data_IF_517558680563
#
_entry.id   IF_517558680563
#
_cell.length_a   1.000
_cell.length_b   1.000
_cell.length_c   1.000
_cell.angle_alpha   90.00
_cell.angle_beta   90.00
_cell.angle_gamma   90.00
#
_symmetry.space_group_name_H-M   'P 1'
#
loop_
_entity.id
_entity.type
_entity.pdbx_description
1 polymer ?
2 water ?
#
# COMPACT_ATOMS: atom_id res chain seq x y z
N UNK A 1 -9.15 -7.26 -22.76
CA UNK A 1 -8.56 -8.62 -23.04
C UNK A 1 -8.48 -8.85 -24.56
N UNK A 2 -9.26 -8.08 -25.32
CA UNK A 2 -9.28 -8.15 -26.79
C UNK A 2 -9.98 -9.36 -27.40
N UNK A 3 -9.65 -9.58 -28.68
CA UNK A 3 -10.19 -10.67 -29.49
C UNK A 3 -9.75 -12.06 -29.02
N UNK A 4 -10.73 -12.96 -28.79
CA UNK A 4 -10.53 -14.34 -28.33
C UNK A 4 -9.63 -15.22 -29.21
N UNK A 5 -8.82 -16.02 -28.53
CA UNK A 5 -7.89 -16.94 -29.15
C UNK A 5 -8.63 -18.23 -29.54
N UNK A 6 -8.22 -18.84 -30.64
CA UNK A 6 -8.85 -20.07 -31.11
C UNK A 6 -7.97 -21.32 -30.93
N UNK A 7 -6.68 -21.13 -30.69
CA UNK A 7 -5.77 -22.25 -30.50
C UNK A 7 -5.04 -22.22 -29.15
N UNK A 8 -4.42 -23.33 -28.80
CA UNK A 8 -3.68 -23.45 -27.55
C UNK A 8 -2.38 -22.67 -27.67
N UNK A 9 -1.79 -22.69 -28.85
CA UNK A 9 -0.55 -21.95 -29.07
C UNK A 9 -0.78 -20.46 -28.92
N UNK A 10 -1.88 -19.98 -29.47
CA UNK A 10 -2.21 -18.56 -29.40
C UNK A 10 -2.53 -18.16 -27.98
N UNK A 11 -3.29 -18.99 -27.29
CA UNK A 11 -3.68 -18.71 -25.90
C UNK A 11 -2.45 -18.74 -24.99
N UNK A 12 -1.48 -19.59 -25.32
CA UNK A 12 -0.25 -19.71 -24.54
C UNK A 12 0.61 -18.46 -24.69
N UNK A 13 0.94 -18.12 -25.93
CA UNK A 13 1.76 -16.95 -26.23
C UNK A 13 1.15 -15.65 -25.69
N UNK A 14 -0.17 -15.52 -25.86
CA UNK A 14 -0.90 -14.33 -25.41
C UNK A 14 -0.76 -14.21 -23.89
N UNK A 15 -0.81 -15.35 -23.21
CA UNK A 15 -0.69 -15.37 -21.76
C UNK A 15 0.72 -15.01 -21.29
N UNK A 16 1.72 -15.43 -22.04
CA UNK A 16 3.08 -15.12 -21.67
C UNK A 16 3.38 -13.64 -21.89
N UNK A 17 2.70 -13.05 -22.87
CA UNK A 17 2.90 -11.63 -23.18
C UNK A 17 2.28 -10.78 -22.07
N UNK A 18 1.19 -11.27 -21.49
CA UNK A 18 0.55 -10.55 -20.40
C UNK A 18 1.37 -10.66 -19.11
N UNK A 19 1.95 -11.84 -18.88
CA UNK A 19 2.80 -12.07 -17.71
C UNK A 19 3.98 -11.10 -17.78
N UNK A 20 4.62 -11.04 -18.94
CA UNK A 20 5.77 -10.16 -19.17
C UNK A 20 5.36 -8.70 -19.04
N UNK A 21 4.20 -8.36 -19.61
CA UNK A 21 3.68 -7.00 -19.55
C UNK A 21 3.39 -6.59 -18.10
N UNK A 22 2.82 -7.50 -17.31
CA UNK A 22 2.54 -7.18 -15.92
C UNK A 22 3.84 -6.83 -15.20
N UNK A 23 4.90 -7.57 -15.51
CA UNK A 23 6.21 -7.36 -14.92
C UNK A 23 6.79 -6.00 -15.32
N UNK A 24 6.84 -5.73 -16.62
CA UNK A 24 7.37 -4.48 -17.16
C UNK A 24 6.52 -3.26 -16.82
N UNK A 25 5.22 -3.34 -17.03
CA UNK A 25 4.32 -2.22 -16.72
C UNK A 25 4.31 -2.00 -15.21
N UNK A 26 4.32 -3.09 -14.45
CA UNK A 26 4.30 -2.98 -13.00
C UNK A 26 5.49 -2.18 -12.51
N UNK A 27 6.64 -2.40 -13.13
CA UNK A 27 7.86 -1.73 -12.74
C UNK A 27 8.13 -0.38 -13.40
N UNK A 28 7.79 -0.23 -14.68
CA UNK A 28 8.06 1.01 -15.40
C UNK A 28 6.87 1.78 -15.96
N UNK A 29 5.67 1.23 -15.79
CA UNK A 29 4.51 1.92 -16.33
C UNK A 29 4.53 1.86 -17.84
N UNK A 30 4.04 2.91 -18.50
CA UNK A 30 4.00 2.93 -19.96
C UNK A 30 5.34 3.26 -20.63
N UNK A 31 6.40 3.39 -19.83
CA UNK A 31 7.74 3.65 -20.35
C UNK A 31 8.34 2.32 -20.74
N UNK A 32 7.68 1.24 -20.34
CA UNK A 32 8.13 -0.10 -20.68
C UNK A 32 7.98 -0.18 -22.20
N UNK A 33 8.93 -0.83 -22.87
CA UNK A 33 8.87 -0.94 -24.33
C UNK A 33 8.30 -2.28 -24.76
N UNK A 34 7.64 -2.29 -25.92
CA UNK A 34 7.07 -3.52 -26.45
C UNK A 34 8.20 -4.49 -26.80
N UNK A 35 9.37 -3.95 -27.17
CA UNK A 35 10.50 -4.81 -27.50
C UNK A 35 10.91 -5.61 -26.28
N UNK A 36 11.01 -4.93 -25.13
CA UNK A 36 11.40 -5.58 -23.89
C UNK A 36 10.35 -6.58 -23.43
N UNK A 37 9.08 -6.20 -23.54
CA UNK A 37 7.98 -7.08 -23.15
C UNK A 37 7.97 -8.33 -24.03
N UNK A 38 8.15 -8.14 -25.33
CA UNK A 38 8.17 -9.28 -26.27
C UNK A 38 9.38 -10.15 -25.98
N UNK A 39 10.55 -9.54 -25.91
CA UNK A 39 11.78 -10.26 -25.62
C UNK A 39 11.60 -11.11 -24.37
N UNK A 40 11.07 -10.50 -23.32
CA UNK A 40 10.84 -11.18 -22.04
C UNK A 40 9.84 -12.33 -22.13
N UNK A 41 8.82 -12.17 -22.96
CA UNK A 41 7.78 -13.19 -23.12
C UNK A 41 8.21 -14.26 -24.12
N UNK A 42 9.37 -14.07 -24.75
CA UNK A 42 9.85 -15.04 -25.71
C UNK A 42 9.01 -15.06 -26.97
N UNK A 43 8.40 -13.91 -27.27
CA UNK A 43 7.55 -13.77 -28.45
C UNK A 43 8.14 -12.70 -29.35
N UNK A 44 7.60 -12.58 -30.55
CA UNK A 44 8.07 -11.56 -31.47
C UNK A 44 7.30 -10.28 -31.16
N UNK A 45 7.84 -9.14 -31.56
CA UNK A 45 7.15 -7.89 -31.28
C UNK A 45 5.88 -7.74 -32.12
N UNK A 46 5.79 -8.49 -33.22
CA UNK A 46 4.61 -8.43 -34.08
C UNK A 46 3.44 -9.16 -33.43
N UNK A 47 3.76 -10.04 -32.49
CA UNK A 47 2.73 -10.80 -31.78
C UNK A 47 1.90 -9.85 -30.92
N UNK A 48 2.55 -8.82 -30.38
CA UNK A 48 1.84 -7.84 -29.56
C UNK A 48 0.84 -7.08 -30.43
N UNK A 49 1.28 -6.69 -31.63
CA UNK A 49 0.40 -5.98 -32.55
C UNK A 49 -0.80 -6.86 -32.90
N UNK A 50 -0.54 -8.13 -33.22
CA UNK A 50 -1.61 -9.05 -33.60
C UNK A 50 -2.68 -9.33 -32.53
N UNK A 51 -2.24 -9.74 -31.34
CA UNK A 51 -3.14 -10.07 -30.24
C UNK A 51 -3.75 -8.88 -29.50
N UNK A 52 -3.02 -7.76 -29.42
CA UNK A 52 -3.52 -6.60 -28.68
C UNK A 52 -3.64 -5.31 -29.48
N UNK A 53 -2.85 -5.18 -30.54
CA UNK A 53 -2.93 -3.98 -31.35
C UNK A 53 -1.95 -2.88 -31.00
N UNK A 54 -1.81 -2.57 -29.71
CA UNK A 54 -0.91 -1.52 -29.28
C UNK A 54 -0.44 -1.72 -27.84
N UNK A 55 0.58 -0.99 -27.43
CA UNK A 55 1.11 -1.10 -26.09
C UNK A 55 0.00 -0.68 -25.11
N UNK A 56 -0.73 0.36 -25.45
CA UNK A 56 -1.80 0.84 -24.57
C UNK A 56 -2.91 -0.20 -24.40
N UNK A 57 -3.20 -0.98 -25.45
CA UNK A 57 -4.25 -1.99 -25.31
C UNK A 57 -3.74 -3.16 -24.49
N UNK A 58 -2.45 -3.43 -24.59
CA UNK A 58 -1.86 -4.51 -23.82
C UNK A 58 -1.92 -4.15 -22.34
N UNK A 59 -1.74 -2.86 -22.04
CA UNK A 59 -1.77 -2.33 -20.69
C UNK A 59 -3.15 -2.60 -20.10
N UNK A 60 -4.18 -2.28 -20.87
CA UNK A 60 -5.56 -2.47 -20.44
C UNK A 60 -5.86 -3.96 -20.29
N UNK A 61 -5.29 -4.78 -21.16
CA UNK A 61 -5.48 -6.21 -21.11
C UNK A 61 -4.95 -6.75 -19.78
N UNK A 62 -3.85 -6.18 -19.29
CA UNK A 62 -3.26 -6.58 -18.02
C UNK A 62 -4.23 -6.25 -16.90
N UNK A 63 -4.87 -5.08 -17.02
CA UNK A 63 -5.85 -4.64 -16.03
C UNK A 63 -7.01 -5.65 -16.05
N UNK A 64 -7.38 -6.10 -17.25
CA UNK A 64 -8.45 -7.06 -17.43
C UNK A 64 -8.07 -8.41 -16.84
N UNK A 65 -6.85 -8.86 -17.09
CA UNK A 65 -6.37 -10.12 -16.56
C UNK A 65 -6.39 -10.07 -15.04
N UNK A 66 -5.96 -8.94 -14.47
CA UNK A 66 -5.94 -8.81 -13.02
C UNK A 66 -7.37 -8.88 -12.48
N UNK A 67 -8.29 -8.22 -13.16
CA UNK A 67 -9.69 -8.20 -12.73
C UNK A 67 -10.24 -9.61 -12.70
N UNK A 68 -10.03 -10.34 -13.79
CA UNK A 68 -10.52 -11.71 -13.85
C UNK A 68 -9.88 -12.59 -12.78
N UNK A 69 -8.57 -12.49 -12.63
CA UNK A 69 -7.83 -13.26 -11.63
C UNK A 69 -8.40 -13.07 -10.21
N UNK A 70 -8.49 -11.81 -9.80
CA UNK A 70 -9.01 -11.47 -8.48
C UNK A 70 -10.50 -11.77 -8.32
N UNK A 71 -11.26 -11.52 -9.38
CA UNK A 71 -12.69 -11.76 -9.32
C UNK A 71 -12.96 -13.23 -9.05
N UNK A 72 -12.15 -14.08 -9.65
CA UNK A 72 -12.26 -15.53 -9.51
C UNK A 72 -11.88 -15.96 -8.09
N UNK A 73 -10.75 -15.47 -7.61
CA UNK A 73 -10.26 -15.79 -6.28
C UNK A 73 -11.29 -15.47 -5.20
N UNK A 74 -12.11 -14.44 -5.43
CA UNK A 74 -13.10 -14.03 -4.45
C UNK A 74 -14.54 -14.26 -4.86
N UNK A 75 -14.74 -15.03 -5.92
CA UNK A 75 -16.08 -15.33 -6.40
C UNK A 75 -16.85 -16.11 -5.34
N UNK A 76 -16.21 -17.13 -4.74
CA UNK A 76 -16.87 -17.93 -3.70
C UNK A 76 -17.30 -17.09 -2.51
N UNK A 77 -16.45 -16.15 -2.09
CA UNK A 77 -16.76 -15.27 -0.97
C UNK A 77 -17.94 -14.39 -1.31
N UNK A 78 -18.00 -13.93 -2.56
CA UNK A 78 -19.10 -13.07 -3.00
C UNK A 78 -20.41 -13.85 -2.99
N UNK A 79 -20.36 -15.10 -3.46
CA UNK A 79 -21.53 -15.96 -3.49
C UNK A 79 -22.02 -16.23 -2.07
N UNK A 80 -21.09 -16.50 -1.16
CA UNK A 80 -21.44 -16.76 0.23
C UNK A 80 -22.04 -15.52 0.89
N UNK A 81 -21.43 -14.36 0.64
CA UNK A 81 -21.90 -13.11 1.22
C UNK A 81 -23.32 -12.79 0.79
N UNK A 82 -23.62 -13.05 -0.49
CA UNK A 82 -24.95 -12.80 -1.02
C UNK A 82 -25.93 -13.77 -0.39
N UNK A 83 -25.57 -15.05 -0.46
CA UNK A 83 -26.35 -16.14 0.11
C UNK A 83 -26.63 -15.88 1.59
N UNK A 84 -25.72 -15.16 2.23
CA UNK A 84 -25.82 -14.85 3.65
C UNK A 84 -26.77 -13.67 3.90
N UNK A 85 -26.74 -12.67 3.01
CA UNK A 85 -27.60 -11.50 3.14
C UNK A 85 -29.04 -11.77 2.73
N UNK A 86 -29.32 -12.99 2.28
CA UNK A 86 -30.67 -13.35 1.87
C UNK A 86 -31.41 -14.07 3.00
N UNK A 87 -31.21 -13.58 4.21
CA UNK A 87 -31.85 -14.14 5.38
C UNK A 87 -32.35 -12.96 6.18
N UNK A 88 -33.55 -13.08 6.77
CA UNK A 88 -34.10 -11.98 7.56
C UNK A 88 -33.06 -11.41 8.52
N UNK A 89 -32.50 -12.28 9.35
CA UNK A 89 -31.47 -11.90 10.31
C UNK A 89 -30.30 -12.87 10.18
N UNK A 90 -29.32 -12.54 9.32
CA UNK A 90 -28.14 -13.37 9.11
C UNK A 90 -27.45 -13.80 10.41
N UNK A 91 -26.68 -14.87 10.32
CA UNK A 91 -25.97 -15.39 11.48
C UNK A 91 -24.70 -14.56 11.75
N UNK A 92 -24.70 -13.89 12.89
CA UNK A 92 -23.60 -13.03 13.31
C UNK A 92 -22.23 -13.71 13.32
N UNK A 93 -22.21 -14.99 13.61
CA UNK A 93 -20.97 -15.75 13.66
C UNK A 93 -20.49 -16.15 12.28
N UNK A 94 -21.44 -16.40 11.39
CA UNK A 94 -21.11 -16.77 10.01
C UNK A 94 -20.61 -15.53 9.28
N UNK A 95 -21.14 -14.37 9.69
CA UNK A 95 -20.74 -13.10 9.10
C UNK A 95 -19.26 -12.89 9.44
N UNK A 96 -18.93 -12.99 10.72
CA UNK A 96 -17.55 -12.84 11.15
C UNK A 96 -16.65 -13.84 10.44
N UNK A 97 -17.12 -15.07 10.30
CA UNK A 97 -16.36 -16.11 9.62
C UNK A 97 -15.98 -15.69 8.21
N UNK A 98 -16.97 -15.15 7.51
CA UNK A 98 -16.80 -14.70 6.13
C UNK A 98 -15.80 -13.55 6.01
N UNK A 99 -15.84 -12.63 6.97
CA UNK A 99 -14.91 -11.51 6.95
C UNK A 99 -13.50 -12.07 7.10
N UNK A 100 -13.35 -13.01 8.04
CA UNK A 100 -12.05 -13.63 8.28
C UNK A 100 -11.58 -14.44 7.08
N UNK A 101 -12.54 -15.03 6.37
CA UNK A 101 -12.23 -15.84 5.18
C UNK A 101 -11.66 -14.95 4.06
N UNK A 102 -12.20 -13.75 3.91
CA UNK A 102 -11.71 -12.83 2.91
C UNK A 102 -10.29 -12.46 3.27
N UNK A 103 -10.08 -12.09 4.53
CA UNK A 103 -8.76 -11.73 5.02
C UNK A 103 -7.75 -12.85 4.80
N UNK A 104 -8.11 -14.09 5.15
CA UNK A 104 -7.21 -15.22 4.96
C UNK A 104 -6.82 -15.37 3.49
N UNK A 105 -7.79 -15.24 2.60
CA UNK A 105 -7.50 -15.36 1.17
C UNK A 105 -6.66 -14.20 0.64
N UNK A 106 -6.89 -12.99 1.18
CA UNK A 106 -6.09 -11.85 0.76
C UNK A 106 -4.65 -12.12 1.20
N UNK A 107 -4.49 -12.55 2.45
CA UNK A 107 -3.17 -12.83 2.99
C UNK A 107 -2.42 -13.94 2.25
N UNK A 108 -3.06 -15.08 1.98
CA UNK A 108 -2.29 -16.11 1.29
C UNK A 108 -1.94 -15.69 -0.14
N UNK A 109 -2.73 -14.76 -0.68
CA UNK A 109 -2.47 -14.25 -2.02
C UNK A 109 -1.35 -13.22 -1.95
N UNK A 110 -1.39 -12.37 -0.93
CA UNK A 110 -0.38 -11.33 -0.73
C UNK A 110 0.94 -11.82 -0.14
N UNK A 111 1.11 -13.13 0.01
CA UNK A 111 2.37 -13.66 0.53
C UNK A 111 3.03 -14.58 -0.48
N UNK A 112 2.59 -14.52 -1.73
CA UNK A 112 3.21 -15.33 -2.77
C UNK A 112 3.80 -14.45 -3.88
N UNK A 113 5.01 -14.79 -4.29
CA UNK A 113 5.76 -14.07 -5.32
C UNK A 113 5.04 -13.87 -6.64
N UNK A 114 4.30 -14.89 -7.08
CA UNK A 114 3.59 -14.83 -8.35
C UNK A 114 2.54 -13.74 -8.48
N UNK A 115 2.23 -13.04 -7.39
CA UNK A 115 1.24 -11.97 -7.46
C UNK A 115 1.87 -10.59 -7.21
N UNK A 116 3.17 -10.55 -6.99
CA UNK A 116 3.85 -9.27 -6.73
C UNK A 116 3.65 -8.27 -7.87
N UNK A 117 3.80 -8.72 -9.12
CA UNK A 117 3.62 -7.82 -10.26
C UNK A 117 2.22 -7.26 -10.34
N UNK A 118 1.26 -8.04 -9.90
CA UNK A 118 -0.12 -7.60 -9.88
C UNK A 118 -0.18 -6.44 -8.88
N UNK A 119 0.51 -6.59 -7.75
CA UNK A 119 0.52 -5.52 -6.76
C UNK A 119 1.22 -4.28 -7.29
N UNK A 120 2.32 -4.47 -8.00
CA UNK A 120 3.06 -3.34 -8.59
C UNK A 120 2.14 -2.55 -9.51
N UNK A 121 1.43 -3.26 -10.38
CA UNK A 121 0.51 -2.67 -11.35
C UNK A 121 -0.59 -1.87 -10.68
N UNK A 122 -1.23 -2.46 -9.68
CA UNK A 122 -2.31 -1.81 -8.93
C UNK A 122 -1.84 -0.61 -8.12
N UNK A 123 -0.68 -0.74 -7.49
CA UNK A 123 -0.11 0.33 -6.68
C UNK A 123 0.14 1.57 -7.49
N UNK A 124 0.69 1.41 -8.68
CA UNK A 124 0.94 2.56 -9.53
C UNK A 124 -0.41 3.22 -9.83
N UNK A 125 -1.37 2.41 -10.26
CA UNK A 125 -2.72 2.89 -10.61
C UNK A 125 -3.48 3.57 -9.47
N UNK A 126 -3.24 3.08 -8.26
CA UNK A 126 -3.88 3.60 -7.07
C UNK A 126 -3.51 5.08 -6.82
N UNK A 127 -2.30 5.47 -7.21
CA UNK A 127 -1.83 6.83 -7.03
C UNK A 127 -1.84 7.63 -8.32
N UNK A 128 -1.97 6.94 -9.45
CA UNK A 128 -2.00 7.59 -10.74
C UNK A 128 -2.95 6.79 -11.63
N UNK A 129 -4.25 6.82 -11.28
CA UNK A 129 -5.34 6.12 -11.97
C UNK A 129 -5.49 6.42 -13.45
N UNK A 130 -5.86 5.39 -14.21
CA UNK A 130 -6.11 5.53 -15.63
C UNK A 130 -7.35 4.67 -15.83
N UNK A 131 -7.71 4.42 -17.08
CA UNK A 131 -8.88 3.59 -17.35
C UNK A 131 -8.65 2.22 -16.74
N UNK A 132 -7.38 1.80 -16.69
CA UNK A 132 -7.03 0.49 -16.13
C UNK A 132 -7.56 0.29 -14.71
N UNK A 133 -7.35 1.27 -13.84
CA UNK A 133 -7.84 1.13 -12.47
C UNK A 133 -9.37 1.05 -12.43
N UNK A 134 -10.03 1.94 -13.16
CA UNK A 134 -11.49 1.98 -13.21
C UNK A 134 -12.05 0.61 -13.55
N UNK A 135 -11.41 -0.06 -14.50
CA UNK A 135 -11.81 -1.39 -14.95
C UNK A 135 -11.77 -2.42 -13.82
N UNK A 136 -10.65 -2.46 -13.10
CA UNK A 136 -10.47 -3.38 -11.98
C UNK A 136 -11.37 -2.97 -10.82
N UNK A 137 -11.57 -1.68 -10.66
CA UNK A 137 -12.40 -1.19 -9.57
C UNK A 137 -13.83 -1.64 -9.77
N UNK A 138 -14.34 -1.47 -10.99
CA UNK A 138 -15.71 -1.83 -11.29
C UNK A 138 -15.98 -3.33 -11.22
N UNK A 139 -15.11 -4.14 -11.82
CA UNK A 139 -15.31 -5.57 -11.80
C UNK A 139 -15.04 -6.27 -10.49
N UNK A 140 -14.09 -5.77 -9.70
CA UNK A 140 -13.76 -6.47 -8.47
C UNK A 140 -13.61 -5.70 -7.17
N UNK A 141 -12.71 -4.72 -7.14
CA UNK A 141 -12.47 -4.02 -5.90
C UNK A 141 -13.72 -3.32 -5.33
N UNK A 142 -14.53 -2.70 -6.18
CA UNK A 142 -15.73 -2.04 -5.67
C UNK A 142 -16.68 -3.10 -5.09
N UNK A 143 -16.94 -4.19 -5.84
CA UNK A 143 -17.83 -5.22 -5.31
C UNK A 143 -17.36 -5.83 -3.98
N UNK A 144 -16.11 -6.28 -3.93
CA UNK A 144 -15.58 -6.89 -2.70
C UNK A 144 -15.50 -5.91 -1.53
N UNK A 145 -15.11 -4.66 -1.79
CA UNK A 145 -15.00 -3.67 -0.72
C UNK A 145 -16.37 -3.39 -0.14
N UNK A 146 -17.37 -3.31 -1.02
CA UNK A 146 -18.74 -3.05 -0.61
C UNK A 146 -19.26 -4.23 0.22
N UNK A 147 -18.94 -5.44 -0.21
CA UNK A 147 -19.37 -6.62 0.54
C UNK A 147 -18.81 -6.61 1.96
N UNK A 148 -17.51 -6.38 2.07
CA UNK A 148 -16.88 -6.35 3.38
C UNK A 148 -17.49 -5.27 4.25
N UNK A 149 -17.71 -4.10 3.66
CA UNK A 149 -18.32 -3.00 4.40
C UNK A 149 -19.69 -3.46 4.87
N UNK A 150 -20.42 -4.16 4.01
CA UNK A 150 -21.74 -4.69 4.35
C UNK A 150 -21.63 -5.68 5.50
N UNK A 151 -20.69 -6.61 5.39
CA UNK A 151 -20.46 -7.61 6.42
C UNK A 151 -20.11 -6.96 7.75
N UNK A 152 -19.18 -6.01 7.71
CA UNK A 152 -18.77 -5.34 8.95
C UNK A 152 -19.95 -4.57 9.56
N UNK A 153 -20.76 -3.97 8.69
CA UNK A 153 -21.94 -3.22 9.14
C UNK A 153 -22.95 -4.16 9.79
N UNK A 154 -23.20 -5.30 9.15
CA UNK A 154 -24.13 -6.29 9.68
C UNK A 154 -23.70 -6.78 11.06
N UNK A 155 -22.41 -7.07 11.21
CA UNK A 155 -21.89 -7.58 12.47
C UNK A 155 -22.00 -6.59 13.62
N UNK A 156 -21.56 -5.36 13.40
CA UNK A 156 -21.58 -4.34 14.46
C UNK A 156 -22.94 -3.72 14.64
N UNK A 157 -23.82 -3.93 13.66
CA UNK A 157 -25.16 -3.39 13.70
C UNK A 157 -25.17 -1.94 13.27
N UNK A 158 -24.39 -1.60 12.26
CA UNK A 158 -24.30 -0.23 11.76
C UNK A 158 -24.80 -0.11 10.32
N UNK A 159 -24.85 1.12 9.81
CA UNK A 159 -25.32 1.38 8.45
C UNK A 159 -24.16 1.24 7.46
N UNK A 160 -24.28 0.28 6.54
CA UNK A 160 -23.28 0.02 5.54
C UNK A 160 -23.04 1.20 4.61
N UNK A 161 -24.04 2.08 4.49
CA UNK A 161 -23.93 3.24 3.60
C UNK A 161 -23.37 4.48 4.28
N UNK A 162 -23.17 4.42 5.59
CA UNK A 162 -22.62 5.54 6.32
C UNK A 162 -21.14 5.67 5.98
N UNK A 163 -20.69 6.87 5.65
CA UNK A 163 -19.29 7.10 5.31
C UNK A 163 -18.34 6.53 6.35
N UNK A 164 -18.66 6.71 7.63
CA UNK A 164 -17.81 6.22 8.71
C UNK A 164 -17.63 4.71 8.69
N UNK A 165 -18.62 3.99 8.16
CA UNK A 165 -18.55 2.53 8.10
C UNK A 165 -17.62 2.12 6.94
N UNK A 166 -17.58 2.94 5.89
CA UNK A 166 -16.72 2.68 4.75
C UNK A 166 -15.27 2.94 5.20
N UNK A 167 -15.07 3.97 6.03
CA UNK A 167 -13.76 4.31 6.53
C UNK A 167 -13.23 3.26 7.50
N UNK A 168 -14.11 2.75 8.35
CA UNK A 168 -13.73 1.70 9.30
C UNK A 168 -13.23 0.46 8.58
N UNK A 169 -14.02 0.03 7.60
CA UNK A 169 -13.70 -1.16 6.80
C UNK A 169 -12.39 -1.00 6.03
N UNK A 170 -12.18 0.16 5.40
CA UNK A 170 -10.97 0.39 4.64
C UNK A 170 -9.77 0.36 5.57
N UNK A 171 -9.92 0.94 6.76
CA UNK A 171 -8.84 0.99 7.73
C UNK A 171 -8.45 -0.42 8.15
N UNK A 172 -9.42 -1.27 8.42
CA UNK A 172 -9.04 -2.61 8.82
C UNK A 172 -8.54 -3.48 7.69
N UNK A 173 -8.82 -3.10 6.44
CA UNK A 173 -8.32 -3.86 5.29
C UNK A 173 -6.84 -3.53 5.13
N UNK A 174 -6.45 -2.36 5.63
CA UNK A 174 -5.06 -1.95 5.55
C UNK A 174 -4.19 -2.88 6.38
N UNK A 175 -4.76 -3.46 7.43
CA UNK A 175 -4.03 -4.38 8.29
C UNK A 175 -3.50 -5.53 7.46
N UNK A 176 -4.33 -6.02 6.54
CA UNK A 176 -3.93 -7.12 5.69
C UNK A 176 -2.91 -6.65 4.64
N UNK A 177 -3.27 -5.61 3.89
CA UNK A 177 -2.41 -5.08 2.85
C UNK A 177 -1.05 -4.57 3.30
N UNK A 178 -0.92 -4.27 4.59
CA UNK A 178 0.35 -3.75 5.10
C UNK A 178 1.49 -4.68 4.78
N UNK A 179 1.24 -5.98 4.86
CA UNK A 179 2.29 -6.96 4.63
C UNK A 179 2.85 -7.07 3.22
N UNK A 180 2.08 -6.66 2.22
CA UNK A 180 2.54 -6.70 0.83
C UNK A 180 2.98 -5.30 0.42
N UNK A 181 2.19 -4.31 0.80
CA UNK A 181 2.53 -2.94 0.46
C UNK A 181 3.75 -2.45 1.26
N UNK A 182 3.97 -3.02 2.43
CA UNK A 182 5.14 -2.63 3.23
C UNK A 182 6.04 -3.85 3.37
N UNK A 183 6.11 -4.64 2.30
CA UNK A 183 6.89 -5.87 2.24
C UNK A 183 8.34 -5.81 2.71
N UNK A 184 9.14 -4.97 2.07
CA UNK A 184 10.54 -4.86 2.44
C UNK A 184 10.73 -4.43 3.88
N UNK A 185 9.96 -3.45 4.35
CA UNK A 185 10.16 -3.05 5.73
C UNK A 185 9.78 -4.12 6.76
N UNK A 186 8.73 -4.91 6.50
CA UNK A 186 8.36 -5.96 7.46
C UNK A 186 9.33 -7.16 7.40
N UNK A 187 9.81 -7.49 6.20
CA UNK A 187 10.76 -8.60 6.10
C UNK A 187 12.03 -8.19 6.85
N UNK A 188 12.51 -6.98 6.63
CA UNK A 188 13.71 -6.52 7.32
C UNK A 188 13.51 -6.43 8.84
N UNK A 189 12.38 -5.88 9.27
CA UNK A 189 12.12 -5.77 10.70
C UNK A 189 12.00 -7.12 11.43
N UNK A 190 11.38 -8.10 10.79
CA UNK A 190 11.22 -9.44 11.38
C UNK A 190 12.44 -10.33 11.18
N UNK A 191 13.24 -10.04 10.16
CA UNK A 191 14.41 -10.85 9.88
C UNK A 191 14.07 -11.97 8.93
N UNK A 192 12.81 -12.03 8.50
CA UNK A 192 12.38 -13.07 7.57
C UNK A 192 12.93 -12.81 6.18
N UNK A 193 13.52 -13.84 5.54
CA UNK A 193 14.08 -13.69 4.20
C UNK A 193 12.99 -13.48 3.13
N UNK A 194 11.84 -14.09 3.38
CA UNK A 194 10.69 -13.98 2.50
C UNK A 194 9.53 -14.61 3.23
N UNK A 195 8.33 -14.48 2.66
CA UNK A 195 7.14 -15.06 3.26
C UNK A 195 6.99 -16.54 2.86
N UNK A 196 6.27 -17.29 3.68
CA UNK A 196 5.99 -18.70 3.40
C UNK A 196 4.70 -19.03 4.16
N UNK A 197 4.21 -20.26 4.01
CA UNK A 197 2.96 -20.65 4.65
C UNK A 197 2.95 -20.40 6.15
N UNK A 198 4.04 -20.76 6.83
CA UNK A 198 4.12 -20.58 8.28
C UNK A 198 4.05 -19.13 8.71
N UNK A 199 4.67 -18.25 7.95
CA UNK A 199 4.65 -16.83 8.26
C UNK A 199 3.27 -16.26 7.97
N UNK A 200 2.60 -16.83 6.97
CA UNK A 200 1.25 -16.40 6.61
C UNK A 200 0.31 -16.74 7.78
N UNK A 201 0.61 -17.84 8.46
CA UNK A 201 -0.20 -18.27 9.61
C UNK A 201 -0.10 -17.21 10.71
N UNK A 202 1.11 -16.70 10.93
CA UNK A 202 1.35 -15.68 11.94
C UNK A 202 0.70 -14.36 11.58
N UNK A 203 0.78 -13.99 10.32
CA UNK A 203 0.17 -12.75 9.87
C UNK A 203 -1.35 -12.82 10.08
N UNK A 204 -1.94 -13.97 9.75
CA UNK A 204 -3.39 -14.15 9.88
C UNK A 204 -3.79 -14.10 11.35
N UNK A 205 -2.99 -14.73 12.19
CA UNK A 205 -3.26 -14.73 13.62
C UNK A 205 -3.26 -13.29 14.14
N UNK A 206 -2.30 -12.48 13.66
CA UNK A 206 -2.20 -11.09 14.08
C UNK A 206 -3.43 -10.30 13.63
N UNK A 207 -3.75 -10.42 12.36
CA UNK A 207 -4.90 -9.72 11.78
C UNK A 207 -6.23 -10.19 12.37
N UNK A 208 -6.38 -11.49 12.55
CA UNK A 208 -7.60 -12.05 13.13
C UNK A 208 -7.80 -11.45 14.51
N UNK A 209 -6.71 -11.31 15.24
CA UNK A 209 -6.75 -10.76 16.57
C UNK A 209 -7.25 -9.33 16.58
N UNK A 210 -6.66 -8.50 15.73
CA UNK A 210 -7.06 -7.09 15.64
C UNK A 210 -8.48 -6.91 15.14
N UNK A 211 -8.88 -7.67 14.14
CA UNK A 211 -10.23 -7.56 13.58
C UNK A 211 -11.27 -7.89 14.65
N UNK A 212 -11.04 -8.93 15.44
CA UNK A 212 -11.96 -9.30 16.50
C UNK A 212 -12.07 -8.19 17.51
N UNK A 213 -10.94 -7.66 17.96
CA UNK A 213 -10.96 -6.58 18.92
C UNK A 213 -11.77 -5.41 18.40
N UNK A 214 -11.59 -5.08 17.13
CA UNK A 214 -12.30 -3.98 16.50
C UNK A 214 -13.79 -4.24 16.31
N UNK A 215 -14.14 -5.43 15.80
CA UNK A 215 -15.54 -5.78 15.59
C UNK A 215 -16.32 -5.74 16.90
N UNK A 216 -15.71 -6.23 17.98
CA UNK A 216 -16.36 -6.22 19.27
C UNK A 216 -16.47 -4.82 19.84
N UNK A 217 -15.46 -4.00 19.58
CA UNK A 217 -15.49 -2.63 20.08
C UNK A 217 -16.48 -1.74 19.34
N UNK A 218 -16.71 -2.05 18.06
CA UNK A 218 -17.63 -1.27 17.25
C UNK A 218 -19.09 -1.68 17.45
N UNK A 219 -19.30 -2.89 17.96
CA UNK A 219 -20.66 -3.37 18.20
C UNK A 219 -21.29 -2.59 19.37
N UNK A 220 -20.45 -2.15 20.30
CA UNK A 220 -20.89 -1.42 21.50
C UNK A 220 -20.36 0.02 21.70
N UNK B 7 24.34 28.06 -1.95
CA UNK B 7 23.60 29.28 -2.39
C UNK B 7 22.10 28.99 -2.49
N UNK B 8 21.28 29.97 -2.09
CA UNK B 8 19.84 29.80 -2.14
C UNK B 8 19.36 29.55 -3.57
N UNK B 9 20.16 29.99 -4.53
CA UNK B 9 19.82 29.83 -5.94
C UNK B 9 20.15 28.40 -6.40
N UNK B 10 21.29 27.90 -5.94
CA UNK B 10 21.70 26.55 -6.29
C UNK B 10 20.89 25.51 -5.56
N UNK B 11 20.54 25.80 -4.31
CA UNK B 11 19.74 24.89 -3.52
C UNK B 11 18.35 24.82 -4.12
N UNK B 12 17.89 25.94 -4.66
CA UNK B 12 16.59 25.98 -5.29
C UNK B 12 16.63 25.19 -6.59
N UNK B 13 17.78 25.19 -7.26
CA UNK B 13 17.94 24.45 -8.51
C UNK B 13 17.90 22.96 -8.20
N UNK B 14 18.52 22.56 -7.10
CA UNK B 14 18.55 21.17 -6.67
C UNK B 14 17.15 20.71 -6.24
N UNK B 15 16.39 21.62 -5.64
CA UNK B 15 15.03 21.32 -5.19
C UNK B 15 14.15 20.97 -6.36
N UNK B 16 14.19 21.81 -7.38
CA UNK B 16 13.40 21.61 -8.57
C UNK B 16 13.76 20.30 -9.25
N UNK B 17 15.06 20.01 -9.34
CA UNK B 17 15.50 18.76 -9.95
C UNK B 17 15.01 17.56 -9.14
N UNK B 18 15.09 17.64 -7.81
CA UNK B 18 14.61 16.54 -6.96
C UNK B 18 13.10 16.36 -7.11
N UNK B 19 12.36 17.46 -7.11
CA UNK B 19 10.92 17.38 -7.26
C UNK B 19 10.57 16.71 -8.58
N UNK B 20 11.21 17.17 -9.65
CA UNK B 20 10.97 16.62 -10.98
C UNK B 20 11.38 15.13 -11.08
N UNK B 21 12.48 14.78 -10.44
CA UNK B 21 12.98 13.41 -10.42
C UNK B 21 12.01 12.50 -9.67
N UNK B 22 11.47 12.98 -8.56
CA UNK B 22 10.51 12.20 -7.77
C UNK B 22 9.27 11.93 -8.61
N UNK B 23 8.84 12.96 -9.34
CA UNK B 23 7.67 12.84 -10.21
C UNK B 23 7.95 11.80 -11.27
N UNK B 24 9.04 12.00 -12.00
CA UNK B 24 9.43 11.08 -13.07
C UNK B 24 9.81 9.68 -12.57
N UNK B 25 10.68 9.61 -11.55
CA UNK B 25 11.09 8.32 -11.00
C UNK B 25 9.93 7.62 -10.31
N UNK B 26 9.09 8.40 -9.63
CA UNK B 26 7.96 7.81 -8.95
C UNK B 26 7.04 7.10 -9.90
N UNK B 27 6.90 7.65 -11.10
CA UNK B 27 6.02 7.09 -12.12
C UNK B 27 6.64 5.99 -12.98
N UNK B 28 7.87 6.20 -13.46
CA UNK B 28 8.52 5.23 -14.35
C UNK B 28 9.76 4.53 -13.84
N UNK B 29 10.12 4.77 -12.59
CA UNK B 29 11.32 4.14 -12.05
C UNK B 29 12.53 4.59 -12.86
N UNK B 30 13.54 3.73 -12.96
CA UNK B 30 14.75 4.09 -13.68
C UNK B 30 14.61 4.13 -15.21
N UNK B 31 13.39 4.03 -15.72
CA UNK B 31 13.17 4.13 -17.16
C UNK B 31 12.92 5.59 -17.50
N UNK B 32 12.88 6.42 -16.45
CA UNK B 32 12.69 7.85 -16.61
C UNK B 32 14.02 8.38 -17.17
N UNK B 33 13.97 9.43 -17.99
CA UNK B 33 15.19 9.99 -18.57
C UNK B 33 15.60 11.29 -17.90
N UNK B 34 16.90 11.55 -17.87
CA UNK B 34 17.41 12.77 -17.26
C UNK B 34 17.02 13.95 -18.14
N UNK B 35 16.80 13.67 -19.41
CA UNK B 35 16.39 14.71 -20.34
C UNK B 35 15.01 15.21 -19.92
N UNK B 36 14.09 14.27 -19.70
CA UNK B 36 12.72 14.62 -19.29
C UNK B 36 12.70 15.26 -17.90
N UNK B 37 13.50 14.75 -16.98
CA UNK B 37 13.56 15.30 -15.62
C UNK B 37 14.08 16.74 -15.67
N UNK B 38 15.16 16.96 -16.43
CA UNK B 38 15.73 18.29 -16.55
C UNK B 38 14.71 19.24 -17.18
N UNK B 39 14.06 18.78 -18.24
CA UNK B 39 13.07 19.59 -18.94
C UNK B 39 11.95 19.97 -18.00
N UNK B 40 11.46 18.99 -17.25
CA UNK B 40 10.39 19.19 -16.31
C UNK B 40 10.81 20.14 -15.20
N UNK B 41 12.07 20.07 -14.79
CA UNK B 41 12.59 20.93 -13.74
C UNK B 41 12.87 22.34 -14.26
N UNK B 42 12.81 22.50 -15.58
CA UNK B 42 13.07 23.79 -16.20
C UNK B 42 14.55 24.14 -16.21
N UNK B 43 15.39 23.14 -16.39
CA UNK B 43 16.82 23.39 -16.39
C UNK B 43 17.59 22.57 -17.42
N UNK B 44 18.84 22.96 -17.60
CA UNK B 44 19.72 22.30 -18.53
C UNK B 44 20.04 20.91 -17.96
N UNK B 45 20.24 19.94 -18.84
CA UNK B 45 20.57 18.61 -18.38
C UNK B 45 21.91 18.64 -17.64
N UNK B 46 22.75 19.61 -17.97
CA UNK B 46 24.05 19.75 -17.33
C UNK B 46 23.92 19.96 -15.84
N UNK B 47 22.81 20.53 -15.40
CA UNK B 47 22.57 20.77 -13.98
C UNK B 47 22.55 19.46 -13.20
N UNK B 48 22.00 18.41 -13.80
CA UNK B 48 21.92 17.11 -13.13
C UNK B 48 23.32 16.52 -12.94
N UNK B 49 24.10 16.51 -14.02
CA UNK B 49 25.45 15.96 -13.98
C UNK B 49 26.31 16.69 -12.95
N UNK B 50 26.15 18.01 -12.90
CA UNK B 50 26.90 18.88 -11.97
C UNK B 50 26.52 18.69 -10.50
N UNK B 51 25.23 18.80 -10.21
CA UNK B 51 24.76 18.65 -8.84
C UNK B 51 24.64 17.23 -8.33
N UNK B 52 24.30 16.28 -9.19
CA UNK B 52 24.12 14.91 -8.74
C UNK B 52 24.99 13.86 -9.38
N UNK B 53 25.13 13.94 -10.70
CA UNK B 53 25.94 12.95 -11.40
C UNK B 53 25.08 12.19 -12.38
N UNK B 54 25.15 10.87 -12.35
CA UNK B 54 24.37 10.02 -13.25
C UNK B 54 22.90 9.96 -12.86
N UNK B 55 22.11 9.32 -13.71
CA UNK B 55 20.69 9.15 -13.43
C UNK B 55 20.56 8.37 -12.12
N UNK B 56 21.41 7.35 -11.97
CA UNK B 56 21.41 6.51 -10.77
C UNK B 56 21.80 7.34 -9.55
N UNK B 57 22.65 8.35 -9.75
CA UNK B 57 23.05 9.20 -8.63
C UNK B 57 21.86 10.04 -8.20
N UNK B 58 21.11 10.53 -9.18
CA UNK B 58 19.93 11.35 -8.91
C UNK B 58 18.84 10.53 -8.23
N UNK B 59 18.69 9.27 -8.63
CA UNK B 59 17.70 8.39 -8.05
C UNK B 59 18.01 8.23 -6.56
N UNK B 60 19.27 8.00 -6.22
CA UNK B 60 19.65 7.83 -4.83
C UNK B 60 19.52 9.14 -4.06
N UNK B 61 19.70 10.26 -4.75
CA UNK B 61 19.59 11.56 -4.10
C UNK B 61 18.13 11.81 -3.74
N UNK B 62 17.20 11.23 -4.52
CA UNK B 62 15.78 11.37 -4.24
C UNK B 62 15.47 10.59 -2.95
N UNK B 63 16.11 9.44 -2.81
CA UNK B 63 15.94 8.61 -1.63
C UNK B 63 16.49 9.37 -0.41
N UNK B 64 17.64 10.00 -0.58
CA UNK B 64 18.23 10.76 0.51
C UNK B 64 17.30 11.88 0.94
N UNK B 65 16.69 12.53 -0.04
CA UNK B 65 15.76 13.62 0.24
C UNK B 65 14.53 13.14 1.02
N UNK B 66 14.04 11.96 0.65
CA UNK B 66 12.88 11.40 1.32
C UNK B 66 13.25 11.05 2.75
N UNK B 67 14.45 10.53 2.97
CA UNK B 67 14.87 10.18 4.32
C UNK B 67 14.97 11.46 5.15
N UNK B 68 15.58 12.49 4.58
CA UNK B 68 15.73 13.77 5.27
C UNK B 68 14.37 14.38 5.60
N UNK B 69 13.47 14.37 4.61
CA UNK B 69 12.12 14.92 4.77
C UNK B 69 11.39 14.23 5.91
N UNK B 70 11.23 12.91 5.79
CA UNK B 70 10.57 12.09 6.80
C UNK B 70 11.21 12.24 8.17
N UNK B 71 12.54 12.24 8.20
CA UNK B 71 13.24 12.38 9.46
C UNK B 71 12.87 13.66 10.16
N UNK B 72 12.79 14.75 9.42
CA UNK B 72 12.44 16.04 10.00
C UNK B 72 11.01 16.03 10.51
N UNK B 73 10.10 15.51 9.71
CA UNK B 73 8.70 15.45 10.08
C UNK B 73 8.49 14.72 11.40
N UNK B 74 9.29 13.70 11.67
CA UNK B 74 9.09 12.95 12.90
C UNK B 74 10.04 13.24 14.04
N UNK B 75 10.96 14.18 13.84
CA UNK B 75 11.91 14.55 14.87
C UNK B 75 11.17 15.02 16.13
N UNK B 76 10.21 15.96 15.96
CA UNK B 76 9.44 16.48 17.10
C UNK B 76 8.89 15.37 18.01
N UNK B 77 8.36 14.32 17.41
CA UNK B 77 7.79 13.19 18.16
C UNK B 77 8.88 12.42 18.91
N UNK B 78 10.05 12.31 18.31
CA UNK B 78 11.16 11.58 18.92
C UNK B 78 11.66 12.32 20.15
N UNK B 79 11.78 13.64 20.02
CA UNK B 79 12.24 14.47 21.12
C UNK B 79 11.22 14.42 22.25
N UNK B 80 9.95 14.40 21.87
CA UNK B 80 8.87 14.35 22.84
C UNK B 80 8.87 13.01 23.58
N UNK B 81 9.19 11.93 22.88
CA UNK B 81 9.22 10.61 23.52
C UNK B 81 10.42 10.54 24.46
N UNK B 82 11.52 11.13 24.05
CA UNK B 82 12.71 11.12 24.89
C UNK B 82 12.42 11.83 26.20
N UNK B 83 11.75 12.97 26.13
CA UNK B 83 11.43 13.71 27.34
C UNK B 83 10.50 12.91 28.24
N UNK B 84 9.64 12.09 27.65
CA UNK B 84 8.71 11.28 28.44
C UNK B 84 9.48 10.20 29.20
N UNK B 85 10.36 9.50 28.50
CA UNK B 85 11.15 8.46 29.13
C UNK B 85 12.41 9.09 29.66
N UNK B 86 12.21 10.23 30.33
CA UNK B 86 13.30 11.00 30.92
C UNK B 86 13.01 11.10 32.41
N UNK B 87 11.77 10.76 32.76
CA UNK B 87 11.32 10.82 34.15
C UNK B 87 11.11 9.41 34.69
N UNK B 88 11.24 9.26 36.00
CA UNK B 88 11.06 7.94 36.63
C UNK B 88 9.57 7.62 36.73
N UNK B 89 8.76 8.67 36.77
CA UNK B 89 7.31 8.55 36.89
C UNK B 89 6.64 7.83 35.71
N UNK B 90 5.92 6.75 36.01
CA UNK B 90 5.22 5.95 34.98
C UNK B 90 4.01 6.74 34.47
N UNK B 91 3.90 6.88 33.15
CA UNK B 91 2.77 7.61 32.58
C UNK B 91 2.27 6.91 31.33
N UNK B 92 1.69 5.74 31.55
CA UNK B 92 1.16 4.87 30.50
C UNK B 92 0.24 5.48 29.45
N UNK B 93 -0.60 6.43 29.82
CA UNK B 93 -1.51 7.04 28.86
C UNK B 93 -0.80 8.11 28.04
N UNK B 94 0.38 8.52 28.50
CA UNK B 94 1.18 9.51 27.81
C UNK B 94 1.82 8.78 26.64
N UNK B 95 2.11 7.50 26.85
CA UNK B 95 2.70 6.64 25.84
C UNK B 95 1.70 6.45 24.71
N UNK B 96 0.47 6.11 25.09
CA UNK B 96 -0.59 5.92 24.11
C UNK B 96 -0.78 7.22 23.33
N UNK B 97 -0.59 8.34 24.00
CA UNK B 97 -0.72 9.66 23.41
C UNK B 97 0.31 9.85 22.29
N UNK B 98 1.53 9.38 22.53
CA UNK B 98 2.60 9.49 21.54
C UNK B 98 2.27 8.66 20.28
N UNK B 99 1.80 7.44 20.50
CA UNK B 99 1.44 6.54 19.40
C UNK B 99 0.40 7.21 18.51
N UNK B 100 -0.71 7.64 19.11
CA UNK B 100 -1.79 8.30 18.38
C UNK B 100 -1.35 9.57 17.67
N UNK B 101 -0.46 10.31 18.30
CA UNK B 101 0.03 11.56 17.74
C UNK B 101 0.89 11.31 16.50
N UNK B 102 1.59 10.17 16.49
CA UNK B 102 2.45 9.80 15.36
C UNK B 102 1.56 9.42 14.19
N UNK B 103 0.48 8.71 14.51
CA UNK B 103 -0.47 8.30 13.48
C UNK B 103 -1.12 9.52 12.86
N UNK B 104 -1.47 10.49 13.69
CA UNK B 104 -2.09 11.71 13.23
C UNK B 104 -1.16 12.36 12.22
N UNK B 105 0.09 12.57 12.63
CA UNK B 105 1.06 13.18 11.76
C UNK B 105 1.24 12.37 10.48
N UNK B 106 1.26 11.04 10.59
CA UNK B 106 1.39 10.18 9.40
C UNK B 106 0.18 10.41 8.50
N UNK B 107 -1.01 10.39 9.09
CA UNK B 107 -2.24 10.59 8.35
C UNK B 107 -2.29 11.95 7.65
N UNK B 108 -1.82 13.00 8.33
CA UNK B 108 -1.83 14.34 7.74
C UNK B 108 -0.92 14.31 6.51
N UNK B 109 0.28 13.76 6.71
CA UNK B 109 1.24 13.69 5.63
C UNK B 109 0.72 12.87 4.44
N UNK B 110 0.06 11.75 4.72
CA UNK B 110 -0.46 10.88 3.68
C UNK B 110 -1.79 11.27 3.04
N UNK B 111 -2.23 12.51 3.29
CA UNK B 111 -3.47 13.01 2.70
C UNK B 111 -3.23 14.33 1.98
N UNK B 112 -1.96 14.59 1.62
CA UNK B 112 -1.60 15.80 0.89
C UNK B 112 -1.07 15.35 -0.47
N UNK B 113 -1.51 16.00 -1.55
CA UNK B 113 -1.04 15.65 -2.89
C UNK B 113 0.43 15.96 -2.95
N UNK B 114 0.81 16.81 -2.00
CA UNK B 114 2.15 17.29 -1.75
C UNK B 114 3.16 16.13 -1.66
N UNK B 115 2.73 15.03 -1.04
CA UNK B 115 3.59 13.87 -0.84
C UNK B 115 3.29 12.63 -1.67
N UNK B 116 2.43 12.74 -2.69
CA UNK B 116 2.10 11.57 -3.51
C UNK B 116 3.28 10.96 -4.29
N UNK B 117 4.20 11.78 -4.78
CA UNK B 117 5.34 11.25 -5.53
C UNK B 117 6.34 10.58 -4.60
N UNK B 118 6.34 11.00 -3.35
CA UNK B 118 7.22 10.40 -2.37
C UNK B 118 6.71 8.97 -2.12
N UNK B 119 5.38 8.82 -2.12
CA UNK B 119 4.74 7.51 -1.94
C UNK B 119 4.94 6.60 -3.15
N UNK B 120 4.84 7.16 -4.36
CA UNK B 120 5.04 6.37 -5.56
C UNK B 120 6.44 5.76 -5.54
N UNK B 121 7.42 6.59 -5.18
CA UNK B 121 8.82 6.18 -5.11
C UNK B 121 9.06 5.10 -4.06
N UNK B 122 8.51 5.28 -2.86
CA UNK B 122 8.67 4.29 -1.80
C UNK B 122 7.92 3.01 -2.14
N UNK B 123 6.69 3.12 -2.63
CA UNK B 123 5.90 1.93 -2.99
C UNK B 123 6.64 1.02 -3.94
N UNK B 124 7.25 1.60 -4.98
CA UNK B 124 7.98 0.82 -5.96
C UNK B 124 9.14 0.08 -5.30
N UNK B 125 9.91 0.82 -4.50
CA UNK B 125 11.07 0.26 -3.80
C UNK B 125 10.69 -0.83 -2.81
N UNK B 126 9.48 -0.71 -2.26
CA UNK B 126 9.00 -1.67 -1.30
C UNK B 126 8.85 -3.06 -1.95
N UNK B 127 8.42 -3.09 -3.21
CA UNK B 127 8.22 -4.35 -3.92
C UNK B 127 9.38 -4.74 -4.84
N UNK B 128 10.36 -3.85 -4.94
CA UNK B 128 11.53 -4.10 -5.76
C UNK B 128 12.67 -3.26 -5.17
N UNK B 129 13.13 -3.63 -3.96
CA UNK B 129 14.20 -2.96 -3.21
C UNK B 129 15.47 -2.68 -4.01
N UNK B 130 16.03 -1.52 -3.75
CA UNK B 130 17.23 -1.04 -4.40
C UNK B 130 18.06 -0.49 -3.24
N UNK B 131 19.26 0.01 -3.54
CA UNK B 131 20.07 0.60 -2.49
C UNK B 131 19.31 1.81 -2.00
N UNK B 132 18.37 2.29 -2.82
CA UNK B 132 17.56 3.45 -2.45
C UNK B 132 16.69 3.13 -1.25
N UNK B 133 16.01 1.97 -1.26
CA UNK B 133 15.17 1.59 -0.13
C UNK B 133 15.98 1.40 1.13
N UNK B 134 17.12 0.75 1.00
CA UNK B 134 17.99 0.49 2.13
C UNK B 134 18.41 1.80 2.80
N UNK B 135 18.71 2.82 1.99
CA UNK B 135 19.10 4.11 2.53
C UNK B 135 17.98 4.67 3.42
N UNK B 136 16.79 4.77 2.86
CA UNK B 136 15.64 5.29 3.61
C UNK B 136 15.30 4.41 4.81
N UNK B 137 15.46 3.10 4.66
CA UNK B 137 15.16 2.19 5.75
C UNK B 137 16.09 2.39 6.96
N UNK B 138 17.40 2.40 6.71
CA UNK B 138 18.38 2.57 7.78
C UNK B 138 18.29 3.93 8.43
N UNK B 139 18.13 4.96 7.61
CA UNK B 139 18.08 6.31 8.14
C UNK B 139 16.78 6.72 8.82
N UNK B 140 15.64 6.23 8.34
CA UNK B 140 14.35 6.64 8.91
C UNK B 140 13.32 5.55 9.24
N UNK B 141 13.08 4.63 8.30
CA UNK B 141 12.06 3.61 8.52
C UNK B 141 12.35 2.61 9.64
N UNK B 142 13.56 2.07 9.68
CA UNK B 142 13.89 1.12 10.74
C UNK B 142 13.74 1.78 12.13
N UNK B 143 14.30 2.98 12.34
CA UNK B 143 14.19 3.65 13.64
C UNK B 143 12.75 4.00 14.04
N UNK B 144 11.99 4.53 13.10
CA UNK B 144 10.62 4.91 13.37
C UNK B 144 9.74 3.70 13.64
N UNK B 145 9.87 2.67 12.81
CA UNK B 145 9.07 1.46 12.98
C UNK B 145 9.46 0.80 14.31
N UNK B 146 10.75 0.81 14.62
CA UNK B 146 11.26 0.20 15.85
C UNK B 146 10.75 0.96 17.07
N UNK B 147 10.85 2.28 17.01
CA UNK B 147 10.38 3.13 18.12
C UNK B 147 8.88 2.92 18.34
N UNK B 148 8.13 2.79 17.25
CA UNK B 148 6.70 2.56 17.32
C UNK B 148 6.42 1.22 17.97
N UNK B 149 7.18 0.20 17.60
CA UNK B 149 7.02 -1.13 18.17
C UNK B 149 7.33 -1.06 19.67
N UNK B 150 8.33 -0.27 20.02
CA UNK B 150 8.71 -0.12 21.41
C UNK B 150 7.63 0.59 22.22
N UNK B 151 7.01 1.61 21.64
CA UNK B 151 5.94 2.32 22.34
C UNK B 151 4.76 1.38 22.57
N UNK B 152 4.40 0.61 21.54
CA UNK B 152 3.31 -0.33 21.68
C UNK B 152 3.68 -1.37 22.74
N UNK B 153 4.90 -1.88 22.66
CA UNK B 153 5.37 -2.89 23.61
C UNK B 153 5.29 -2.35 25.03
N UNK B 154 5.74 -1.12 25.24
CA UNK B 154 5.76 -0.50 26.55
C UNK B 154 4.35 -0.24 27.08
N UNK B 155 3.43 0.14 26.19
CA UNK B 155 2.08 0.40 26.63
C UNK B 155 1.39 -0.88 27.09
N UNK B 156 1.45 -1.91 26.25
CA UNK B 156 0.82 -3.19 26.53
C UNK B 156 1.64 -4.08 27.45
N UNK B 157 2.85 -3.64 27.79
CA UNK B 157 3.71 -4.42 28.66
C UNK B 157 4.20 -5.70 28.03
N UNK B 158 4.61 -5.64 26.77
CA UNK B 158 5.11 -6.84 26.10
C UNK B 158 6.56 -6.65 25.75
N UNK B 159 7.14 -7.65 25.07
CA UNK B 159 8.55 -7.57 24.67
C UNK B 159 8.66 -7.01 23.26
N UNK B 160 9.32 -5.85 23.16
CA UNK B 160 9.47 -5.18 21.88
C UNK B 160 10.15 -5.98 20.77
N UNK B 161 11.07 -6.87 21.12
CA UNK B 161 11.78 -7.65 20.10
C UNK B 161 11.07 -8.91 19.64
N UNK B 162 10.00 -9.27 20.35
CA UNK B 162 9.23 -10.44 20.00
C UNK B 162 8.67 -10.25 18.58
N UNK B 163 8.80 -11.27 17.74
CA UNK B 163 8.29 -11.19 16.38
C UNK B 163 6.83 -10.77 16.36
N UNK B 164 6.07 -11.24 17.34
CA UNK B 164 4.65 -10.92 17.45
C UNK B 164 4.38 -9.43 17.64
N UNK B 165 5.21 -8.75 18.44
CA UNK B 165 5.03 -7.32 18.69
C UNK B 165 5.30 -6.59 17.38
N UNK B 166 6.32 -7.06 16.66
CA UNK B 166 6.67 -6.44 15.39
C UNK B 166 5.51 -6.57 14.40
N UNK B 167 4.88 -7.76 14.39
CA UNK B 167 3.75 -8.00 13.50
C UNK B 167 2.52 -7.18 13.88
N UNK B 168 2.23 -7.08 15.17
CA UNK B 168 1.07 -6.30 15.62
C UNK B 168 1.21 -4.85 15.19
N UNK B 169 2.39 -4.30 15.42
CA UNK B 169 2.69 -2.93 15.09
C UNK B 169 2.61 -2.72 13.58
N UNK B 170 3.17 -3.63 12.81
CA UNK B 170 3.13 -3.48 11.37
C UNK B 170 1.69 -3.51 10.86
N UNK B 171 0.89 -4.44 11.39
CA UNK B 171 -0.51 -4.55 11.00
C UNK B 171 -1.22 -3.25 11.37
N UNK B 172 -0.93 -2.76 12.56
CA UNK B 172 -1.50 -1.54 13.08
C UNK B 172 -1.20 -0.37 12.14
N UNK B 173 0.06 -0.22 11.75
CA UNK B 173 0.47 0.85 10.85
C UNK B 173 -0.24 0.77 9.51
N UNK B 174 -0.63 -0.45 9.12
CA UNK B 174 -1.31 -0.65 7.86
C UNK B 174 -2.61 0.12 7.77
N UNK B 175 -3.25 0.34 8.91
CA UNK B 175 -4.51 1.07 8.94
C UNK B 175 -4.28 2.53 8.54
N UNK B 176 -3.17 3.10 8.98
CA UNK B 176 -2.83 4.47 8.66
C UNK B 176 -2.46 4.59 7.19
N UNK B 177 -1.59 3.71 6.73
CA UNK B 177 -1.16 3.74 5.34
C UNK B 177 -2.23 3.38 4.33
N UNK B 178 -3.25 2.68 4.80
CA UNK B 178 -4.35 2.24 3.94
C UNK B 178 -4.96 3.33 3.06
N UNK B 179 -5.02 4.54 3.59
CA UNK B 179 -5.63 5.64 2.85
C UNK B 179 -4.80 6.26 1.73
N UNK B 180 -3.48 6.10 1.79
CA UNK B 180 -2.61 6.61 0.73
C UNK B 180 -2.40 5.46 -0.27
N UNK B 181 -2.09 4.28 0.28
CA UNK B 181 -1.87 3.09 -0.55
C UNK B 181 -3.12 2.62 -1.29
N UNK B 182 -4.30 2.85 -0.72
CA UNK B 182 -5.54 2.47 -1.38
C UNK B 182 -6.32 3.77 -1.64
N UNK B 183 -5.59 4.83 -1.98
CA UNK B 183 -6.16 6.13 -2.22
C UNK B 183 -7.35 6.17 -3.19
N UNK B 184 -7.13 5.75 -4.43
CA UNK B 184 -8.21 5.77 -5.41
C UNK B 184 -9.42 4.93 -5.02
N UNK B 185 -9.22 3.78 -4.38
CA UNK B 185 -10.39 2.99 -4.04
C UNK B 185 -11.19 3.61 -2.91
N UNK B 186 -10.54 4.23 -1.93
CA UNK B 186 -11.30 4.84 -0.83
C UNK B 186 -11.97 6.16 -1.27
N UNK B 187 -11.36 6.88 -2.21
CA UNK B 187 -11.98 8.12 -2.68
C UNK B 187 -13.22 7.75 -3.48
N UNK B 188 -13.14 6.69 -4.29
CA UNK B 188 -14.29 6.26 -5.07
C UNK B 188 -15.39 5.71 -4.18
N UNK B 189 -15.02 4.88 -3.21
CA UNK B 189 -15.99 4.29 -2.29
C UNK B 189 -16.70 5.34 -1.42
N UNK B 190 -15.97 6.36 -0.99
CA UNK B 190 -16.55 7.42 -0.15
C UNK B 190 -17.18 8.54 -0.97
N UNK B 191 -16.83 8.61 -2.24
CA UNK B 191 -17.37 9.64 -3.09
C UNK B 191 -16.64 10.96 -2.94
N UNK B 192 -15.58 10.99 -2.12
CA UNK B 192 -14.82 12.23 -1.95
C UNK B 192 -14.01 12.44 -3.22
N UNK B 193 -13.99 13.68 -3.74
CA UNK B 193 -13.22 13.92 -4.96
C UNK B 193 -11.72 13.92 -4.63
N UNK B 194 -11.41 14.24 -3.39
CA UNK B 194 -10.04 14.27 -2.92
C UNK B 194 -10.10 14.51 -1.42
N UNK B 195 -8.96 14.38 -0.75
CA UNK B 195 -8.89 14.60 0.69
C UNK B 195 -8.78 16.09 1.02
N UNK B 196 -9.00 16.40 2.29
CA UNK B 196 -8.88 17.76 2.80
C UNK B 196 -8.77 17.63 4.32
N UNK B 197 -8.74 18.78 4.99
CA UNK B 197 -8.61 18.83 6.45
C UNK B 197 -9.63 18.01 7.22
N UNK B 198 -10.91 18.24 6.91
CA UNK B 198 -12.00 17.56 7.60
C UNK B 198 -12.07 16.07 7.29
N UNK B 199 -11.72 15.67 6.07
CA UNK B 199 -11.74 14.26 5.71
C UNK B 199 -10.59 13.52 6.41
N UNK B 200 -9.42 14.16 6.46
CA UNK B 200 -8.25 13.57 7.12
C UNK B 200 -8.53 13.44 8.61
N UNK B 201 -9.39 14.32 9.11
CA UNK B 201 -9.81 14.35 10.52
C UNK B 201 -10.63 13.08 10.83
N UNK B 202 -11.55 12.73 9.93
CA UNK B 202 -12.37 11.54 10.08
C UNK B 202 -11.51 10.28 10.02
N UNK B 203 -10.55 10.26 9.09
CA UNK B 203 -9.64 9.13 8.98
C UNK B 203 -8.92 8.98 10.31
N UNK B 204 -8.41 10.09 10.83
CA UNK B 204 -7.71 10.07 12.10
C UNK B 204 -8.58 9.48 13.20
N UNK B 205 -9.84 9.93 13.24
CA UNK B 205 -10.77 9.45 14.26
C UNK B 205 -11.03 7.96 14.13
N UNK B 206 -11.11 7.48 12.89
CA UNK B 206 -11.35 6.07 12.61
C UNK B 206 -10.18 5.24 13.13
N UNK B 207 -8.99 5.57 12.62
CA UNK B 207 -7.78 4.85 13.00
C UNK B 207 -7.55 4.90 14.50
N UNK B 208 -7.73 6.08 15.10
CA UNK B 208 -7.54 6.24 16.55
C UNK B 208 -8.47 5.32 17.33
N UNK B 209 -9.69 5.17 16.85
CA UNK B 209 -10.65 4.29 17.47
C UNK B 209 -10.07 2.87 17.49
N UNK B 210 -9.64 2.40 16.33
CA UNK B 210 -9.09 1.05 16.20
C UNK B 210 -7.84 0.84 17.03
N UNK B 211 -6.93 1.80 17.02
CA UNK B 211 -5.69 1.71 17.78
C UNK B 211 -6.01 1.55 19.27
N UNK B 212 -6.91 2.39 19.77
CA UNK B 212 -7.32 2.32 21.17
C UNK B 212 -7.88 0.94 21.45
N UNK B 213 -8.76 0.47 20.57
CA UNK B 213 -9.35 -0.84 20.77
C UNK B 213 -8.29 -1.93 20.80
N UNK B 214 -7.33 -1.82 19.89
CA UNK B 214 -6.27 -2.82 19.78
C UNK B 214 -5.29 -2.74 20.95
N UNK B 215 -4.87 -1.54 21.31
CA UNK B 215 -3.93 -1.39 22.41
C UNK B 215 -4.47 -1.97 23.72
N UNK B 216 -5.76 -1.81 23.98
CA UNK B 216 -6.34 -2.35 25.20
C UNK B 216 -6.51 -3.86 25.18
N UNK B 217 -6.85 -4.40 24.01
CA UNK B 217 -7.02 -5.85 23.90
C UNK B 217 -5.70 -6.59 23.99
N UNK B 218 -4.61 -5.90 23.70
CA UNK B 218 -3.30 -6.53 23.73
C UNK B 218 -2.62 -6.42 25.09
N UNK B 219 -2.95 -5.38 25.85
CA UNK B 219 -2.32 -5.18 27.15
C UNK B 219 -2.35 -6.49 27.95
N UNK B 220 -1.15 -7.03 28.15
CA UNK B 220 -0.95 -8.30 28.84
C UNK B 220 -1.28 -8.19 30.33
#
# INVERSE_FOLDING_TARGET
>A
MNIPTTTTKGEQAKSQLIAAALAQFGEYGLHATTRDIAALAGQNIAAITYYFGSKEDLYLACAQWIADFLGEKFRPHAEKAERLFSQPAPDRDAIRELILLACKNMIMLLTQEDTVNLSKFISREQLSPTSAYQLVHEQVIDPLHTHLTRLVAAYTGCDANDTRMILHTHALLGEVLAFRLGKETILLRTGWPQFDEEKAELIYQTVTCHIDLILHGLTQRSLD
>B
MNIPTTTTKGEQAKSQLIAAALAQFGEYGLHATTRDIAALAGQNIAAITYYFGSKEDLYLACAQWIADFLGEKFRPHAEKAERLFSQPAPDRDAIRELILLACKNMIMLLTQEDTVNLSKFISREQLSPTSAYQLVHEQVIDPLHTHLTRLVAAYTGCDANDTRMILHTHALLGEVLAFRLGKETILLRTGWPQFDEEKAELIYQTVTCHIDLILHGLTQRSLD
#
